data_IF_839754918239
#
_entry.id   IF_839754918239
#
_cell.length_a   1.000
_cell.length_b   1.000
_cell.length_c   1.000
_cell.angle_alpha   90.00
_cell.angle_beta   90.00
_cell.angle_gamma   90.00
#
_symmetry.space_group_name_H-M   'P 1'
#
loop_
_entity.id
_entity.type
_entity.pdbx_description
1 polymer ?
#
# COMPACT_ATOMS: atom_id res chain seq x y z
N UNK A 1 -10.86 -1.74 -5.60
CA UNK A 1 -10.63 -3.33 -5.98
C UNK A 1 -11.40 -3.48 -7.16
N UNK A 2 -11.22 -4.64 -7.66
CA UNK A 2 -11.65 -5.14 -9.24
C UNK A 2 -11.71 -6.74 -8.85
N UNK A 3 -12.86 -7.26 -9.38
CA UNK A 3 -12.78 -8.92 -9.30
C UNK A 3 -13.20 -9.52 -10.79
N UNK A 4 -12.40 -9.86 -11.13
CA UNK A 4 -12.47 -10.44 -12.59
C UNK A 4 -11.92 -11.76 -13.06
N UNK A 5 -13.37 -12.16 -13.53
CA UNK A 5 -12.98 -13.35 -14.39
C UNK A 5 -12.79 -13.58 -15.70
N UNK A 6 -12.20 -14.19 -16.44
CA UNK A 6 -11.17 -14.54 -17.14
C UNK A 6 -11.90 -15.51 -17.81
N UNK A 7 -12.32 -16.01 -19.53
CA UNK A 7 -12.46 -16.73 -20.04
C UNK A 7 -11.92 -17.17 -21.69
N UNK A 8 -12.10 -18.31 -21.99
CA UNK A 8 -11.45 -18.59 -23.11
C UNK A 8 -12.11 -19.36 -23.72
N UNK A 9 -12.52 -19.33 -25.35
CA UNK A 9 -13.32 -20.23 -26.33
C UNK A 9 -12.34 -20.91 -27.20
N UNK A 10 -12.22 -22.12 -26.92
CA UNK A 10 -11.72 -22.86 -27.41
C UNK A 10 -12.47 -23.98 -29.16
N UNK A 11 -11.98 -24.18 -30.09
CA UNK A 11 -11.17 -23.72 -30.72
C UNK A 11 -10.94 -22.40 -31.11
N UNK A 12 -9.73 -21.57 -30.85
CA UNK A 12 -10.27 -19.84 -31.23
C UNK A 12 -9.03 -18.72 -30.06
N UNK A 13 -9.03 -17.87 -30.42
CA UNK A 13 -8.62 -16.52 -29.39
C UNK A 13 -9.31 -15.61 -29.41
N UNK A 14 -11.24 -15.87 -28.88
CA UNK A 14 -11.70 -14.95 -28.01
C UNK A 14 -12.08 -15.15 -26.66
N UNK A 15 -11.13 -14.78 -26.25
CA UNK A 15 -10.96 -14.19 -24.91
C UNK A 15 -11.84 -13.41 -24.40
N UNK A 16 -12.03 -13.32 -23.15
CA UNK A 16 -13.14 -12.23 -22.35
C UNK A 16 -13.09 -12.09 -20.84
N UNK A 17 -13.11 -10.90 -20.46
CA UNK A 17 -12.79 -10.42 -18.81
C UNK A 17 -13.98 -10.00 -18.48
N UNK A 18 -15.14 -10.76 -17.69
CA UNK A 18 -15.48 -10.14 -16.65
C UNK A 18 -15.03 -9.48 -15.44
N UNK A 19 -15.41 -7.99 -15.49
CA UNK A 19 -15.22 -7.39 -14.14
C UNK A 19 -16.24 -6.83 -13.29
N UNK A 20 -16.19 -7.44 -12.15
CA UNK A 20 -17.07 -6.87 -11.15
C UNK A 20 -16.26 -5.38 -10.63
N UNK A 21 -16.75 -4.08 -10.25
CA UNK A 21 -16.29 -3.17 -8.88
C UNK A 21 -17.51 -2.73 -8.34
N UNK A 22 -16.75 -3.21 -7.50
CA UNK A 22 -18.09 -3.06 -5.91
C UNK A 22 -17.80 -2.01 -5.09
N UNK A 23 -17.54 -0.94 -5.59
CA UNK A 23 -17.09 0.66 -5.00
C UNK A 23 -17.82 1.90 -6.05
N UNK A 24 -18.23 2.57 -4.61
CA UNK A 24 -18.82 3.74 -5.83
C UNK A 24 -19.64 3.80 -6.45
N UNK A 25 -20.13 2.87 -7.21
CA UNK A 25 -20.99 2.82 -8.43
C UNK A 25 -20.70 1.25 -9.00
N UNK A 26 -21.45 0.09 -8.48
CA UNK A 26 -21.07 -0.92 -8.83
C UNK A 26 -21.69 -1.17 -10.17
N UNK A 27 -20.89 -1.54 -11.05
CA UNK A 27 -20.71 -2.01 -12.19
C UNK A 27 -20.21 -2.86 -12.39
N UNK A 28 -20.94 -3.76 -13.71
CA UNK A 28 -20.17 -5.20 -14.52
C UNK A 28 -19.92 -4.54 -15.89
N UNK A 29 -18.40 -5.12 -16.28
CA UNK A 29 -18.30 -4.41 -17.13
C UNK A 29 -17.72 -6.16 -18.25
N UNK A 30 -17.94 -6.15 -19.36
CA UNK A 30 -17.35 -7.04 -20.30
C UNK A 30 -16.77 -6.49 -21.05
N UNK A 31 -15.24 -7.25 -21.43
CA UNK A 31 -14.22 -6.69 -21.93
C UNK A 31 -13.55 -7.71 -23.07
N UNK A 32 -13.38 -7.06 -24.25
CA UNK A 32 -12.64 -8.44 -25.36
C UNK A 32 -11.11 -7.98 -25.24
N UNK A 33 -10.72 -9.43 -24.46
CA UNK A 33 -9.35 -9.43 -24.69
C UNK A 33 -8.01 -9.49 -26.09
N UNK A 34 -8.37 -8.79 -26.41
CA UNK A 34 -7.46 -8.67 -27.90
C UNK A 34 -6.68 -8.08 -28.33
N UNK A 35 -5.88 -7.31 -27.52
CA UNK A 35 -4.70 -6.30 -27.70
C UNK A 35 -3.44 -6.54 -28.68
N UNK A 36 -3.79 -6.54 -29.94
CA UNK A 36 -2.99 -6.71 -31.19
C UNK A 36 -3.93 -6.77 -32.72
N UNK A 37 -5.41 -7.37 -32.82
CA UNK A 37 -5.44 -7.78 -33.25
C UNK A 37 -7.04 -7.04 -34.22
N UNK A 38 -7.53 -5.94 -33.01
CA UNK A 38 -8.35 -4.91 -33.73
C UNK A 38 -7.85 -3.57 -32.92
N UNK A 39 -7.89 -2.11 -33.31
CA UNK A 39 -7.69 -1.09 -32.33
C UNK A 39 -9.17 -0.75 -32.07
N UNK A 40 -9.22 -1.21 -30.55
CA UNK A 40 -10.75 -0.46 -29.88
C UNK A 40 -12.19 -0.87 -30.33
N UNK A 41 -11.88 -2.69 -29.78
CA UNK A 41 -13.53 -2.72 -29.63
C UNK A 41 -13.96 -2.35 -28.06
N UNK A 42 -15.44 -1.34 -28.52
CA UNK A 42 -16.03 -1.33 -27.47
C UNK A 42 -16.30 -2.54 -26.61
N UNK A 43 -16.38 -1.84 -25.42
CA UNK A 43 -17.40 -3.16 -24.40
C UNK A 43 -18.09 -3.70 -24.67
N UNK A 44 -18.56 -5.24 -24.27
CA UNK A 44 -19.25 -5.75 -25.30
C UNK A 44 -20.88 -5.78 -23.66
N UNK A 45 -19.87 -5.45 -22.55
CA UNK A 45 -21.02 -5.61 -21.74
C UNK A 45 -20.29 -4.15 -20.91
N UNK A 46 -21.61 -3.21 -20.50
CA UNK A 46 -21.41 -1.88 -19.32
C UNK A 46 -22.55 -1.83 -18.67
N UNK A 47 -22.95 -2.20 -17.43
CA UNK A 47 -24.26 -1.97 -16.74
C UNK A 47 -23.92 -1.76 -15.37
N UNK A 48 -24.76 -0.94 -14.48
CA UNK A 48 -24.47 -0.41 -13.63
C UNK A 48 -25.65 -0.23 -12.56
N UNK A 49 -25.40 -0.59 -11.05
CA UNK A 49 -26.16 -1.23 -10.46
C UNK A 49 -26.15 -0.62 -8.99
N UNK A 50 -27.56 0.14 -8.44
CA UNK A 50 -27.49 0.92 -7.56
C UNK A 50 -26.97 0.10 -5.91
N UNK A 51 -27.05 -1.15 -6.03
CA UNK A 51 -26.98 -2.37 -4.85
C UNK A 51 -25.94 -3.15 -5.47
N UNK A 52 -24.79 -3.52 -4.52
CA UNK A 52 -23.99 -4.79 -5.14
C UNK A 52 -24.73 -6.07 -4.70
N UNK A 53 -25.73 -6.77 -4.46
CA UNK A 53 -26.00 -7.34 -4.44
C UNK A 53 -26.76 -8.10 -6.07
N UNK A 54 -27.16 -6.78 -6.78
CA UNK A 54 -28.10 -6.87 -7.70
C UNK A 54 -26.83 -7.34 -8.71
N UNK A 55 -25.40 -6.49 -8.68
CA UNK A 55 -24.12 -6.28 -9.30
C UNK A 55 -23.97 -7.94 -9.32
N UNK A 56 -23.61 -8.42 -8.09
CA UNK A 56 -22.84 -9.90 -7.96
C UNK A 56 -24.25 -10.98 -8.69
N UNK A 57 -25.40 -11.02 -9.04
CA UNK A 57 -26.79 -11.74 -9.43
C UNK A 57 -26.31 -11.29 -10.82
N UNK A 58 -26.22 -10.25 -11.22
CA UNK A 58 -25.55 -9.82 -12.55
C UNK A 58 -24.46 -10.55 -13.25
N UNK A 59 -23.19 -10.12 -12.66
CA UNK A 59 -21.94 -11.04 -12.45
C UNK A 59 -22.50 -12.60 -13.02
N UNK A 60 -22.83 -13.14 -12.50
CA UNK A 60 -23.29 -14.51 -12.32
C UNK A 60 -23.82 -14.72 -13.18
N UNK A 61 -25.16 -14.32 -13.87
CA UNK A 61 -26.00 -14.34 -15.13
C UNK A 61 -24.57 -14.07 -16.07
N UNK A 62 -23.97 -13.40 -15.98
CA UNK A 62 -23.32 -13.08 -17.32
C UNK A 62 -21.78 -14.29 -17.55
N UNK A 63 -21.47 -14.72 -16.42
CA UNK A 63 -20.87 -16.05 -16.38
C UNK A 63 -21.51 -17.41 -16.89
N UNK A 64 -22.36 -17.06 -16.50
CA UNK A 64 -23.16 -18.06 -17.11
C UNK A 64 -23.54 -18.75 -18.05
N UNK A 65 -23.90 -17.16 -19.11
CA UNK A 65 -24.53 -16.62 -20.41
C UNK A 65 -22.75 -16.85 -21.12
N UNK A 66 -21.72 -16.88 -20.56
CA UNK A 66 -20.42 -16.92 -21.46
C UNK A 66 -19.96 -18.09 -21.51
N UNK A 67 -20.22 -19.41 -20.42
CA UNK A 67 -20.36 -20.29 -19.94
C UNK A 67 -21.18 -21.44 -21.51
N UNK A 68 -22.36 -21.47 -21.44
CA UNK A 68 -23.37 -21.82 -22.22
C UNK A 68 -22.98 -21.08 -23.60
N UNK A 69 -22.42 -20.39 -23.72
CA UNK A 69 -22.01 -20.38 -25.06
C UNK A 69 -20.80 -20.91 -25.44
N UNK A 70 -19.95 -21.59 -24.31
CA UNK A 70 -19.21 -22.95 -24.91
C UNK A 70 -17.97 -22.13 -24.47
N UNK A 71 -17.61 -21.24 -23.36
CA UNK A 71 -16.31 -20.49 -22.94
C UNK A 71 -16.10 -21.01 -21.58
N UNK A 72 -14.69 -20.93 -21.45
CA UNK A 72 -14.35 -22.08 -20.11
C UNK A 72 -13.71 -20.82 -19.54
N UNK A 73 -13.89 -20.54 -18.03
CA UNK A 73 -13.68 -20.00 -16.92
C UNK A 73 -11.95 -20.67 -16.60
N UNK A 74 -11.04 -19.28 -17.00
CA UNK A 74 -9.58 -19.35 -16.75
C UNK A 74 -8.49 -19.37 -15.44
N UNK A 75 -7.71 -19.97 -15.09
CA UNK A 75 -7.05 -19.52 -13.65
C UNK A 75 -6.29 -18.39 -13.80
N UNK A 76 -6.78 -17.26 -14.29
CA UNK A 76 -6.04 -16.18 -15.00
C UNK A 76 -6.12 -15.15 -13.71
N UNK A 77 -5.37 -14.02 -13.26
CA UNK A 77 -5.96 -13.17 -11.91
C UNK A 77 -5.35 -12.08 -12.75
N UNK A 78 -4.59 -11.75 -13.02
CA UNK A 78 -4.36 -10.34 -13.55
C UNK A 78 -5.19 -9.17 -14.38
N UNK A 79 -5.97 -8.27 -13.58
CA UNK A 79 -6.72 -7.68 -14.31
C UNK A 79 -6.26 -6.50 -15.37
N UNK A 80 -4.90 -6.16 -15.16
CA UNK A 80 -4.60 -5.47 -16.22
C UNK A 80 -3.69 -6.26 -17.33
N UNK A 81 -3.80 -7.53 -17.36
CA UNK A 81 -3.83 -8.21 -18.91
C UNK A 81 -4.55 -8.01 -19.85
N UNK A 82 -4.58 -7.85 -20.66
CA UNK A 82 -5.50 -7.82 -22.07
C UNK A 82 -5.20 -8.79 -22.98
N UNK A 83 -4.28 -9.82 -22.75
CA UNK A 83 -4.10 -11.09 -23.61
C UNK A 83 -4.08 -12.21 -22.83
N UNK A 84 -5.07 -13.43 -22.96
CA UNK A 84 -4.59 -14.38 -21.88
C UNK A 84 -3.42 -15.20 -22.74
N UNK A 85 -2.41 -15.98 -21.47
CA UNK A 85 -1.18 -17.04 -22.36
C UNK A 85 -1.49 -17.12 -23.16
N UNK A 86 -0.71 -18.05 -24.13
CA UNK A 86 -0.84 -19.46 -25.30
C UNK A 86 -1.61 -20.59 -24.12
N UNK A 87 -2.88 -21.09 -24.88
CA UNK A 87 -3.60 -22.12 -23.80
C UNK A 87 -4.01 -21.71 -22.35
N UNK A 88 -4.66 -21.30 -22.00
CA UNK A 88 -5.33 -20.96 -20.92
C UNK A 88 -5.74 -22.43 -20.32
N UNK A 89 -5.12 -22.31 -18.99
CA UNK A 89 -6.07 -23.46 -17.75
C UNK A 89 -7.00 -23.27 -17.44
N UNK A 90 -8.26 -24.47 -17.27
CA UNK A 90 -8.92 -24.22 -16.78
C UNK A 90 -8.84 -23.93 -15.07
N UNK A 91 -9.65 -23.22 -14.87
CA UNK A 91 -9.84 -22.69 -13.05
C UNK A 91 -10.23 -23.68 -12.06
N UNK A 92 -9.41 -24.50 -12.04
CA UNK A 92 -9.86 -25.28 -10.53
C UNK A 92 -10.99 -24.67 -9.72
N UNK A 93 -11.69 -25.97 -9.36
CA UNK A 93 -12.83 -26.31 -8.33
C UNK A 93 -12.97 -25.20 -7.36
N UNK A 94 -12.01 -25.23 -6.66
CA UNK A 94 -11.53 -24.60 -5.36
C UNK A 94 -11.41 -23.10 -5.59
N UNK A 95 -10.83 -22.94 -6.46
CA UNK A 95 -10.24 -21.49 -6.69
C UNK A 95 -11.72 -20.81 -6.98
N UNK A 96 -12.91 -21.61 -8.19
CA UNK A 96 -13.79 -20.73 -8.28
C UNK A 96 -15.00 -20.75 -6.69
N UNK A 97 -14.56 -22.00 -5.90
CA UNK A 97 -15.47 -21.72 -5.04
C UNK A 97 -14.98 -20.53 -4.05
N UNK A 98 -13.85 -20.49 -3.95
CA UNK A 98 -12.69 -19.23 -3.52
C UNK A 98 -13.37 -17.84 -4.12
N UNK A 99 -13.67 -17.51 -5.46
CA UNK A 99 -14.24 -16.74 -5.80
C UNK A 99 -15.88 -16.36 -5.56
N UNK A 100 -16.57 -17.43 -5.62
CA UNK A 100 -17.65 -17.55 -5.10
C UNK A 100 -17.58 -17.01 -3.20
N UNK A 101 -16.81 -17.77 -2.55
CA UNK A 101 -16.91 -16.99 -1.23
C UNK A 101 -16.57 -15.57 -1.04
N UNK A 102 -16.15 -14.97 -2.17
CA UNK A 102 -15.28 -14.03 -2.07
C UNK A 102 -16.40 -12.81 -1.89
N UNK A 103 -17.40 -13.00 -3.29
CA UNK A 103 -18.53 -12.22 -3.73
C UNK A 103 -19.73 -12.38 -2.79
N UNK A 104 -19.85 -13.78 -2.42
CA UNK A 104 -20.92 -14.22 -1.01
C UNK A 104 -20.35 -13.19 0.38
N UNK A 105 -19.22 -12.85 0.21
CA UNK A 105 -18.38 -12.20 1.37
C UNK A 105 -19.08 -10.26 1.16
N UNK A 106 -19.57 -10.32 -0.28
CA UNK A 106 -19.97 -8.87 -0.44
C UNK A 106 -21.50 -8.48 -0.55
N UNK A 107 -22.29 -9.65 -1.01
CA UNK A 107 -23.31 -9.46 -1.10
C UNK A 107 -24.51 -10.55 -0.56
N UNK A 108 -24.21 -11.96 0.32
CA UNK A 108 -24.73 -12.64 0.86
C UNK A 108 -25.16 -12.33 2.60
N UNK A 109 -25.84 -12.88 3.14
CA UNK A 109 -25.98 -12.88 4.34
C UNK A 109 -24.86 -13.70 5.44
N UNK A 110 -24.53 -13.42 6.54
CA UNK A 110 -23.83 -13.88 7.24
C UNK A 110 -24.07 -15.79 7.12
N UNK A 111 -24.69 -16.03 7.47
CA UNK A 111 -25.34 -17.57 7.89
C UNK A 111 -24.63 -18.11 5.89
N UNK A 112 -24.82 -17.88 4.83
CA UNK A 112 -24.33 -18.30 3.54
C UNK A 112 -23.04 -18.10 3.52
N UNK A 113 -22.34 -17.22 3.95
CA UNK A 113 -20.86 -17.00 4.18
C UNK A 113 -20.51 -18.12 4.76
N UNK A 114 -21.10 -18.64 6.18
CA UNK A 114 -20.31 -19.34 6.87
C UNK A 114 -20.53 -21.17 5.87
N UNK A 115 -21.48 -21.10 5.12
CA UNK A 115 -21.93 -22.35 4.26
C UNK A 115 -20.45 -22.39 3.65
N UNK A 116 -20.29 -21.38 2.70
CA UNK A 116 -19.31 -21.28 1.73
C UNK A 116 -18.10 -21.45 2.51
N UNK A 117 -17.98 -20.67 3.89
CA UNK A 117 -16.58 -21.07 4.35
C UNK A 117 -16.28 -22.68 4.57
N UNK A 118 -17.24 -23.39 5.69
CA UNK A 118 -17.16 -24.92 5.77
C UNK A 118 -17.31 -25.53 4.74
N UNK A 119 -17.48 -25.04 3.36
CA UNK A 119 -17.56 -26.43 1.88
C UNK A 119 -16.17 -26.05 1.15
N UNK A 120 -15.42 -25.01 1.98
CA UNK A 120 -14.21 -24.89 1.18
C UNK A 120 -13.09 -25.58 2.61
N UNK A 121 -13.27 -26.18 3.24
CA UNK A 121 -12.68 -26.53 4.77
C UNK A 121 -11.93 -28.34 4.02
N UNK A 122 -10.64 -28.29 4.31
CA UNK A 122 -10.01 -29.50 3.38
C UNK A 122 -9.91 -29.58 2.07
N UNK A 123 -10.32 -28.50 1.37
CA UNK A 123 -9.48 -27.79 0.07
C UNK A 123 -8.35 -26.92 -0.02
N UNK A 124 -7.63 -27.22 -1.05
CA UNK A 124 -6.37 -26.39 -0.97
C UNK A 124 -6.58 -24.76 -0.38
N UNK A 125 -7.47 -24.34 -0.91
CA UNK A 125 -8.07 -22.79 -0.42
C UNK A 125 -8.11 -22.63 0.69
N UNK A 126 -8.25 -23.56 1.82
CA UNK A 126 -8.57 -23.06 3.11
C UNK A 126 -6.83 -22.47 3.76
N UNK A 127 -5.86 -23.00 2.99
CA UNK A 127 -4.60 -22.42 3.14
C UNK A 127 -3.96 -21.54 2.44
N UNK A 128 -4.92 -20.49 1.81
CA UNK A 128 -5.05 -19.37 0.62
C UNK A 128 -5.17 -17.90 1.43
N UNK A 129 -4.16 -16.72 1.57
CA UNK A 129 -4.43 -15.46 1.97
C UNK A 129 -5.90 -15.10 1.91
N UNK A 130 -6.34 -15.74 0.46
CA UNK A 130 -7.51 -15.05 0.43
C UNK A 130 -8.64 -15.03 1.23
N UNK A 131 -8.93 -16.74 1.65
CA UNK A 131 -9.49 -17.40 2.50
C UNK A 131 -9.60 -17.25 3.84
N UNK A 132 -8.20 -17.24 4.40
CA UNK A 132 -7.70 -16.59 5.97
C UNK A 132 -8.54 -15.20 6.09
N UNK A 133 -8.40 -14.59 4.88
CA UNK A 133 -8.84 -13.29 5.33
C UNK A 133 -9.98 -12.96 5.52
N UNK A 134 -10.90 -13.75 4.65
CA UNK A 134 -12.54 -14.11 3.94
C UNK A 134 -13.16 -14.61 5.83
N UNK A 135 -12.45 -15.41 6.45
CA UNK A 135 -12.45 -16.43 7.59
C UNK A 135 -12.20 -15.19 8.46
N UNK A 136 -11.02 -14.52 9.02
CA UNK A 136 -10.99 -13.31 10.04
C UNK A 136 -11.95 -12.49 9.85
N UNK A 137 -12.33 -11.89 8.69
CA UNK A 137 -13.78 -11.04 8.32
C UNK A 137 -15.33 -11.85 8.64
N UNK A 138 -15.38 -12.60 8.30
CA UNK A 138 -16.42 -13.41 8.87
C UNK A 138 -16.67 -13.27 10.04
N UNK A 139 -15.48 -13.72 10.66
CA UNK A 139 -15.62 -14.04 12.43
C UNK A 139 -16.12 -12.78 13.14
N UNK A 140 -15.29 -11.62 12.26
CA UNK A 140 -15.42 -10.27 13.21
C UNK A 140 -16.65 -9.75 12.83
N UNK A 141 -17.57 -9.84 11.51
CA UNK A 141 -18.49 -9.05 11.69
C UNK A 141 -19.86 -10.06 12.20
N UNK A 142 -19.63 -11.30 12.05
CA UNK A 142 -20.16 -12.45 12.87
C UNK A 142 -20.39 -11.96 14.66
N UNK A 143 -19.74 -10.89 14.72
CA UNK A 143 -19.16 -11.08 16.26
C UNK A 143 -18.93 -12.38 17.38
N UNK A 144 -18.27 -13.14 16.40
CA UNK A 144 -17.61 -14.06 17.25
C UNK A 144 -16.36 -13.88 17.65
N UNK A 145 -15.99 -15.22 18.26
CA UNK A 145 -14.60 -14.68 19.52
C UNK A 145 -13.54 -14.10 18.79
N UNK A 146 -13.30 -12.85 19.21
CA UNK A 146 -11.81 -12.14 19.02
C UNK A 146 -10.66 -12.76 19.21
N UNK A 147 -10.45 -13.57 19.95
CA UNK A 147 -9.09 -14.61 19.48
C UNK A 147 -9.46 -15.66 18.41
N UNK A 148 -10.17 -16.07 17.89
CA UNK A 148 -10.97 -16.49 16.78
C UNK A 148 -10.32 -15.98 15.57
N UNK A 149 -10.78 -14.41 15.63
CA UNK A 149 -10.27 -13.63 14.69
C UNK A 149 -9.16 -13.15 13.93
N UNK A 150 -8.44 -12.90 15.55
CA UNK A 150 -6.84 -12.27 15.35
C UNK A 150 -5.87 -13.89 15.18
N UNK A 151 -6.52 -14.43 15.35
CA UNK A 151 -5.56 -16.12 14.97
C UNK A 151 -5.88 -16.13 13.19
N UNK A 152 -6.83 -15.83 13.19
CA UNK A 152 -7.11 -15.88 11.76
C UNK A 152 -6.28 -15.06 10.85
N UNK A 153 -6.66 -13.85 11.12
CA UNK A 153 -5.80 -12.47 10.31
C UNK A 153 -4.22 -12.98 10.55
N UNK A 154 -3.59 -12.83 11.62
CA UNK A 154 -2.38 -13.47 11.74
C UNK A 154 -1.55 -14.16 10.91
N UNK A 155 -2.56 -15.68 10.97
CA UNK A 155 -1.89 -16.74 10.00
C UNK A 155 -2.26 -15.98 8.31
N UNK A 156 -3.08 -15.73 8.26
CA UNK A 156 -3.24 -14.75 7.24
C UNK A 156 -1.88 -13.42 6.77
N UNK A 157 -1.76 -12.88 7.15
CA UNK A 157 -0.56 -11.85 7.43
C UNK A 157 0.55 -13.19 7.13
N UNK A 158 1.14 -14.14 8.06
CA UNK A 158 2.35 -14.72 8.23
C UNK A 158 2.30 -15.51 6.81
N UNK A 159 1.24 -15.93 6.11
CA UNK A 159 1.34 -16.85 4.96
C UNK A 159 1.41 -15.84 3.58
N UNK A 160 1.28 -14.54 3.57
CA UNK A 160 1.64 -13.69 2.82
C UNK A 160 2.98 -13.85 2.88
N UNK A 161 3.69 -13.30 3.95
CA UNK A 161 5.17 -12.77 4.26
C UNK A 161 5.80 -14.24 3.81
N UNK A 162 5.38 -15.25 4.05
CA UNK A 162 6.11 -16.64 4.01
C UNK A 162 6.18 -17.23 2.72
N UNK A 163 5.31 -16.85 1.97
CA UNK A 163 4.96 -16.97 0.23
C UNK A 163 5.74 -15.91 -0.39
N UNK A 164 6.07 -14.70 0.01
CA UNK A 164 6.91 -14.00 -0.29
C UNK A 164 8.34 -14.13 -0.38
N UNK A 165 8.73 -14.59 1.09
CA UNK A 165 9.72 -14.80 1.04
C UNK A 165 10.58 -16.23 0.37
N UNK A 166 9.70 -17.11 0.18
CA UNK A 166 10.12 -18.23 -0.67
C UNK A 166 9.59 -17.57 -2.11
N UNK A 167 9.64 -16.58 -2.72
CA UNK A 167 8.99 -16.60 -3.73
C UNK A 167 7.98 -17.58 -4.77
N UNK A 168 6.87 -18.13 -3.40
CA UNK A 168 5.69 -19.01 -3.80
C UNK A 168 4.97 -18.18 -4.64
N UNK A 169 4.08 -18.43 -5.27
CA UNK A 169 2.33 -17.67 -5.63
C UNK A 169 1.27 -18.09 -4.89
N UNK A 170 0.63 -17.18 -4.27
CA UNK A 170 -0.70 -17.88 -4.00
C UNK A 170 -1.83 -17.10 -4.71
N UNK A 171 -2.91 -17.44 -4.40
CA UNK A 171 -4.32 -17.15 -4.89
C UNK A 171 -4.85 -15.55 -4.34
N UNK A 172 -5.08 -14.76 -5.25
CA UNK A 172 -5.51 -13.32 -4.54
C UNK A 172 -6.43 -13.06 -5.54
N UNK A 173 -7.21 -14.06 -5.99
CA UNK A 173 -7.89 -13.99 -7.50
C UNK A 173 -7.43 -12.30 -7.96
N UNK A 174 -8.20 -11.28 -8.31
CA UNK A 174 -7.56 -10.01 -8.91
C UNK A 174 -7.00 -9.32 -7.82
N UNK A 175 -7.25 -9.35 -6.86
CA UNK A 175 -6.64 -8.58 -5.83
C UNK A 175 -4.67 -8.44 -5.87
N UNK A 176 -4.55 -7.68 -5.49
CA UNK A 176 -3.26 -6.91 -5.45
C UNK A 176 -2.71 -7.56 -4.11
N UNK A 177 -1.46 -8.60 -3.94
CA UNK A 177 -0.56 -8.81 -2.43
C UNK A 177 -1.23 -7.64 -1.82
N UNK A 178 -0.97 -6.51 -1.55
CA UNK A 178 -0.53 -5.96 -0.82
C UNK A 178 -1.87 -5.16 -0.38
N UNK A 179 -3.11 -4.85 -1.07
CA UNK A 179 -4.41 -4.77 -0.95
C UNK A 179 -4.75 -5.51 -0.46
N UNK A 180 -4.68 -7.10 -0.26
CA UNK A 180 -5.31 -8.15 0.38
C UNK A 180 -4.11 -8.21 2.00
N UNK A 181 -2.90 -8.29 1.49
CA UNK A 181 -2.61 -7.67 3.11
C UNK A 181 -2.84 -6.70 4.09
N UNK A 182 -3.21 -5.35 3.26
CA UNK A 182 -3.54 -4.30 3.80
C UNK A 182 -5.22 -4.74 4.03
N UNK A 183 -5.96 -5.27 3.94
CA UNK A 183 -7.21 -5.85 4.31
C UNK A 183 -7.51 -6.94 5.35
N UNK A 184 -6.41 -7.58 5.17
CA UNK A 184 -5.75 -8.87 6.70
C UNK A 184 -5.80 -8.03 8.01
N UNK A 185 -4.78 -6.43 7.42
CA UNK A 185 -4.11 -5.96 8.93
C UNK A 185 -5.39 -5.26 9.15
N UNK A 186 -6.30 -4.74 8.50
CA UNK A 186 -7.05 -3.44 8.91
C UNK A 186 -8.00 -4.49 10.11
N UNK A 187 -8.53 -5.95 9.45
CA UNK A 187 -9.35 -6.87 9.88
C UNK A 187 -8.72 -7.05 11.55
N UNK A 188 -7.54 -7.54 11.29
CA UNK A 188 -6.61 -7.60 13.10
C UNK A 188 -6.48 -6.54 13.69
N UNK A 189 -6.38 -5.24 13.19
CA UNK A 189 -6.40 -4.26 13.85
C UNK A 189 -7.36 -3.81 14.66
N UNK A 190 -9.17 -4.02 13.81
CA UNK A 190 -10.41 -4.10 14.59
C UNK A 190 -10.34 -5.13 15.53
N UNK A 191 -9.49 -6.33 15.60
CA UNK A 191 -10.05 -7.36 16.51
C UNK A 191 -9.28 -6.91 17.33
N UNK A 192 -8.46 -6.49 17.36
CA UNK A 192 -7.76 -6.08 18.94
C UNK A 192 -8.38 -5.17 19.75
N UNK A 193 -8.84 -3.98 18.66
CA UNK A 193 -9.21 -3.23 19.64
C UNK A 193 -10.84 -3.54 19.64
N UNK A 194 -11.65 -4.72 19.46
CA UNK A 194 -12.74 -5.40 20.33
C UNK A 194 -12.28 -6.18 21.58
N UNK A 195 -10.86 -6.77 21.21
CA UNK A 195 -10.11 -7.36 22.76
C UNK A 195 -9.25 -6.36 23.81
N UNK A 196 -9.51 -4.69 23.79
CA UNK A 196 -8.85 -3.95 24.65
C UNK A 196 -8.07 -3.79 24.20
N UNK A 197 -6.86 -4.21 23.06
CA UNK A 197 -5.78 -3.78 23.26
C UNK A 197 -5.43 -2.84 21.94
N UNK A 198 -5.62 -1.41 22.22
CA UNK A 198 -5.45 -0.21 21.04
C UNK A 198 -4.43 -0.38 20.81
N UNK A 199 -2.83 -0.58 21.71
CA UNK A 199 -1.79 -0.30 21.56
C UNK A 199 -1.40 -1.31 19.93
N UNK A 200 -1.75 -2.98 19.99
CA UNK A 200 -1.67 -3.74 18.93
C UNK A 200 -3.04 -3.09 17.67
N UNK A 201 -3.51 -2.69 17.93
CA UNK A 201 -4.57 -2.37 17.11
C UNK A 201 -4.00 -1.11 16.22
N UNK A 202 -3.50 -0.07 17.40
CA UNK A 202 -2.59 0.95 16.06
C UNK A 202 -1.50 0.74 15.43
N UNK A 203 -1.09 -0.21 15.98
CA UNK A 203 0.32 -0.86 15.44
C UNK A 203 0.02 -1.53 13.74
N UNK A 204 -1.19 -2.15 14.17
CA UNK A 204 -1.34 -3.04 12.73
C UNK A 204 -1.58 -2.07 11.94
N UNK A 205 -2.69 -1.20 12.14
CA UNK A 205 -3.33 -0.24 11.07
C UNK A 205 -2.74 0.75 10.88
N UNK A 206 -1.53 1.20 11.56
CA UNK A 206 -0.12 1.77 10.81
C UNK A 206 1.29 0.93 9.82
N UNK A 207 0.74 -0.19 9.95
CA UNK A 207 1.25 -0.99 9.26
C UNK A 207 0.43 -1.41 7.97
N UNK A 208 -1.14 -1.29 8.33
CA UNK A 208 -2.31 -2.03 6.86
C UNK A 208 -1.83 -0.72 6.10
N UNK A 209 -1.71 0.54 6.63
CA UNK A 209 -1.69 2.11 5.77
C UNK A 209 -0.37 2.21 4.71
N UNK A 210 0.75 1.58 5.11
CA UNK A 210 1.62 1.57 4.88
C UNK A 210 2.08 0.80 3.77
N UNK A 211 1.67 -0.63 3.97
CA UNK A 211 1.25 -1.64 3.00
C UNK A 211 0.55 -1.25 1.49
N UNK A 212 -0.72 -0.77 2.02
CA UNK A 212 -1.52 0.03 1.00
C UNK A 212 -2.53 1.08 1.21
N UNK A 213 -2.13 2.48 1.21
CA UNK A 213 -2.95 2.95 1.78
C UNK A 213 -3.78 3.10 1.08
N UNK A 214 -5.02 3.69 1.97
CA UNK A 214 -6.65 4.19 1.92
C UNK A 214 -7.15 5.25 2.48
N UNK A 215 -8.61 5.75 2.16
CA UNK A 215 -9.11 6.38 3.26
C UNK A 215 -9.73 6.14 4.17
N UNK A 216 -9.87 4.73 4.13
CA UNK A 216 -10.87 4.10 5.30
C UNK A 216 -9.94 3.62 6.50
N UNK A 217 -8.53 3.11 5.45
CA UNK A 217 -7.31 3.04 6.69
C UNK A 217 -6.93 4.30 7.70
N UNK A 218 -6.99 5.60 6.94
CA UNK A 218 -6.71 6.71 7.35
C UNK A 218 -7.70 7.06 8.41
N UNK A 219 -8.85 6.65 8.28
CA UNK A 219 -9.86 7.18 8.93
C UNK A 219 -9.74 6.02 10.32
N UNK A 220 -9.96 4.88 9.88
CA UNK A 220 -9.51 3.80 11.67
C UNK A 220 -8.25 4.59 12.57
N UNK A 221 -6.90 5.12 11.79
CA UNK A 221 -6.25 5.01 12.77
C UNK A 221 -6.25 6.39 13.31
N UNK A 222 -7.11 7.61 12.64
CA UNK A 222 -7.21 8.65 13.14
C UNK A 222 -8.27 8.35 14.32
N UNK A 223 -9.16 7.67 14.41
CA UNK A 223 -10.36 7.31 15.14
C UNK A 223 -9.85 6.24 16.81
N UNK A 224 -8.76 5.59 16.35
CA UNK A 224 -7.74 5.01 17.60
C UNK A 224 -7.07 5.91 18.26
N UNK A 225 -6.38 6.58 17.20
CA UNK A 225 -5.63 7.89 17.86
C UNK A 225 -6.54 8.63 19.07
N UNK A 226 -7.05 9.35 18.44
CA UNK A 226 -8.50 10.10 19.38
C UNK A 226 -9.19 9.20 20.24
N UNK A 227 -9.43 8.09 20.43
CA UNK A 227 -10.11 7.04 21.66
C UNK A 227 -9.31 6.64 22.66
N UNK A 228 -8.06 6.31 21.69
CA UNK A 228 -6.95 5.66 23.04
C UNK A 228 -5.82 6.43 23.03
N UNK A 229 -5.55 7.48 22.36
CA UNK A 229 -4.13 8.12 23.00
C UNK A 229 -4.02 9.44 22.46
N UNK A 230 -4.39 9.92 23.68
CA UNK A 230 -4.71 11.37 23.85
C UNK A 230 -3.19 12.07 23.89
N UNK A 231 -1.79 11.49 23.88
CA UNK A 231 -1.10 12.52 23.58
C UNK A 231 -0.84 12.62 22.15
N UNK A 232 -1.20 11.98 21.49
CA UNK A 232 -1.01 11.51 19.92
C UNK A 232 -2.53 11.82 19.20
N UNK A 233 -3.54 13.06 20.38
CA UNK A 233 -4.71 13.68 19.38
C UNK A 233 -4.43 14.30 18.31
N UNK A 234 -3.57 15.09 18.19
CA UNK A 234 -3.55 15.71 17.23
C UNK A 234 -3.08 15.26 15.91
N UNK A 235 -2.44 14.01 16.12
CA UNK A 235 -2.04 13.44 14.93
C UNK A 235 -3.53 13.23 14.06
N UNK A 236 -4.21 13.04 14.57
CA UNK A 236 -6.02 12.00 14.50
C UNK A 236 -6.75 13.44 13.86
N UNK A 237 -6.12 14.92 14.43
CA UNK A 237 -6.90 16.25 13.99
C UNK A 237 -5.86 16.70 12.51
N UNK A 238 -4.77 16.26 12.49
CA UNK A 238 -4.22 16.80 10.57
C UNK A 238 -4.52 15.56 10.03
N UNK A 239 -5.03 14.36 10.15
CA UNK A 239 -5.81 13.54 9.26
C UNK A 239 -6.86 14.02 8.84
N UNK A 240 -8.06 14.57 10.11
CA UNK A 240 -9.08 15.19 9.13
C UNK A 240 -9.19 16.58 9.08
N UNK A 241 -8.01 17.47 8.77
CA UNK A 241 -7.67 18.53 8.15
C UNK A 241 -7.49 18.33 6.79
N UNK A 242 -6.60 17.19 7.05
CA UNK A 242 -6.24 16.85 5.17
C UNK A 242 -7.03 16.33 4.32
N UNK A 243 -8.06 15.56 5.24
CA UNK A 243 -8.96 14.46 4.19
C UNK A 243 -10.40 14.86 4.88
N UNK A 244 -11.14 15.26 5.61
CA UNK A 244 -12.44 15.40 5.96
C UNK A 244 -13.53 15.73 5.10
N UNK A 245 -13.19 16.55 3.67
CA UNK A 245 -13.67 16.86 3.00
C UNK A 245 -13.97 15.48 2.04
N UNK A 246 -13.44 14.50 2.24
CA UNK A 246 -13.97 13.21 1.71
C UNK A 246 -15.03 12.27 2.41
N UNK A 247 -15.47 13.13 3.92
CA UNK A 247 -15.61 12.28 4.95
C UNK A 247 -14.90 11.23 5.73
N UNK A 248 -16.21 10.37 6.65
CA UNK A 248 -15.23 9.62 8.00
C UNK A 248 -14.77 9.77 8.79
N UNK A 249 -14.22 11.62 8.78
CA UNK A 249 -13.68 12.51 10.19
C UNK A 249 -15.12 12.90 10.99
N UNK A 250 -15.95 12.74 10.60
CA UNK A 250 -17.39 13.60 11.22
C UNK A 250 -17.11 13.89 12.51
N UNK A 251 -17.21 12.70 13.49
CA UNK A 251 -16.82 12.71 15.06
C UNK A 251 -15.92 13.19 15.71
N UNK A 252 -14.24 13.54 14.40
CA UNK A 252 -13.10 14.10 15.22
C UNK A 252 -13.38 15.66 14.46
N UNK A 253 -14.29 16.17 13.73
CA UNK A 253 -14.34 17.29 13.69
C UNK A 253 -15.35 18.48 14.04
N UNK A 254 -15.96 17.05 14.69
CA UNK A 254 -16.95 17.78 15.96
C UNK A 254 -16.76 17.77 17.01
N UNK A 255 -15.68 17.53 17.24
CA UNK A 255 -14.96 17.66 18.56
C UNK A 255 -14.51 19.24 18.89
N UNK A 256 -14.83 19.79 19.72
CA UNK A 256 -14.23 21.34 20.05
C UNK A 256 -12.82 21.39 19.94
N UNK A 257 -12.03 21.03 20.85
CA UNK A 257 -10.54 20.51 20.56
C UNK A 257 -10.04 20.68 19.07
N UNK A 258 -10.73 19.97 18.10
CA UNK A 258 -10.30 20.06 16.79
C UNK A 258 -10.80 21.68 16.41
N UNK A 259 -12.09 22.25 16.97
CA UNK A 259 -12.32 23.55 16.31
C UNK A 259 -11.01 24.44 16.92
N UNK A 260 -10.71 23.83 17.75
CA UNK A 260 -9.37 25.42 18.56
C UNK A 260 -8.02 25.06 17.40
N UNK A 261 -7.72 23.31 17.91
CA UNK A 261 -6.67 23.06 16.92
C UNK A 261 -6.59 23.48 14.83
N UNK A 262 -7.86 23.41 14.38
CA UNK A 262 -7.76 24.16 13.04
C UNK A 262 -7.90 25.54 13.11
N UNK A 263 -8.28 26.41 14.10
CA UNK A 263 -8.12 27.76 14.46
C UNK A 263 -6.16 28.22 14.54
N UNK A 264 -5.69 27.06 15.07
CA UNK A 264 -4.54 27.70 15.86
C UNK A 264 -3.55 27.27 14.14
N UNK A 265 -4.43 26.71 13.08
CA UNK A 265 -3.44 25.83 11.86
C UNK A 265 -3.55 26.75 11.18
N UNK A 266 -4.83 27.95 10.66
CA UNK A 266 -5.37 28.84 9.82
C UNK A 266 -4.23 30.17 10.34
N UNK A 267 -4.65 30.11 11.33
CA UNK A 267 -3.88 31.79 11.61
C UNK A 267 -1.84 31.53 12.31
N UNK A 268 -1.57 30.36 11.73
CA UNK A 268 -0.04 30.21 12.16
C UNK A 268 0.90 30.97 11.29
N UNK A 269 1.65 31.60 12.33
CA UNK A 269 2.65 32.67 11.19
C UNK A 269 3.55 31.96 10.50
N UNK A 270 4.48 33.14 9.53
CA UNK A 270 5.35 32.56 8.90
C UNK A 270 6.24 32.45 9.66
N UNK A 271 6.51 32.85 10.62
CA UNK A 271 7.98 32.42 11.46
C UNK A 271 7.42 31.34 12.60
N UNK A 272 6.51 30.63 12.32
CA UNK A 272 6.61 29.21 13.15
C UNK A 272 7.26 28.65 12.28
N UNK A 273 8.11 27.29 12.21
CA UNK A 273 8.95 26.38 11.96
C UNK A 273 8.13 25.41 11.50
N UNK A 274 6.85 25.18 11.20
CA UNK A 274 5.66 24.68 10.28
C UNK A 274 5.94 22.97 10.51
N UNK A 275 7.08 22.94 11.08
CA UNK A 275 7.34 21.09 11.06
C UNK A 275 7.26 20.89 12.35
N UNK A 276 7.34 19.32 12.27
CA UNK A 276 7.21 18.58 13.91
C UNK A 276 7.61 17.19 13.57
N UNK A 277 8.25 16.68 14.53
CA UNK A 277 8.46 15.06 14.79
C UNK A 277 7.26 14.19 14.87
N UNK A 278 7.10 13.25 14.37
CA UNK A 278 6.21 12.63 15.04
C UNK A 278 6.30 11.50 16.23
N UNK A 279 5.98 10.39 16.91
CA UNK A 279 6.45 9.57 17.70
C UNK A 279 7.64 8.73 17.21
N UNK A 280 8.71 8.72 17.96
CA UNK A 280 9.67 7.64 17.58
C UNK A 280 9.78 6.82 17.75
N UNK A 281 10.39 4.93 17.13
CA UNK A 281 10.30 4.84 17.57
C UNK A 281 12.13 3.73 17.48
N UNK A 282 12.59 4.37 18.14
CA UNK A 282 14.72 4.25 18.36
C UNK A 282 14.50 2.51 17.48
N UNK A 283 16.08 2.39 16.45
CA UNK A 283 16.09 1.22 16.42
C UNK A 283 17.52 0.55 17.56
N UNK A 284 17.07 -0.79 17.56
CA UNK A 284 18.29 -1.17 18.81
C UNK A 284 19.78 -1.55 17.95
N UNK A 285 20.81 -1.39 18.38
CA UNK A 285 22.01 -1.86 18.24
C UNK A 285 22.05 -3.38 17.19
N UNK A 286 21.25 -4.32 17.49
CA UNK A 286 21.16 -5.74 16.67
C UNK A 286 20.23 -5.39 15.47
N UNK A 287 19.27 -4.31 15.41
CA UNK A 287 18.67 -3.84 14.22
C UNK A 287 19.77 -3.45 13.21
N UNK A 288 20.49 -2.32 13.55
CA UNK A 288 21.51 -1.56 12.93
C UNK A 288 22.50 -2.46 12.49
N UNK A 289 23.13 -3.52 13.56
CA UNK A 289 23.73 -4.63 12.77
C UNK A 289 23.24 -5.47 11.89
N UNK A 290 22.26 -5.98 11.69
CA UNK A 290 21.21 -6.92 10.95
C UNK A 290 21.49 -6.33 9.48
N UNK A 291 21.15 -4.74 9.49
CA UNK A 291 20.77 -4.10 8.32
C UNK A 291 21.68 -4.16 7.62
N UNK A 292 23.12 -3.43 8.40
CA UNK A 292 24.16 -2.98 7.64
C UNK A 292 24.96 -4.56 7.17
N UNK A 293 24.81 -5.34 7.80
CA UNK A 293 25.04 -7.20 6.94
C UNK A 293 23.82 -7.25 5.98
N UNK A 294 23.06 -6.97 6.21
CA UNK A 294 22.01 -7.08 5.15
C UNK A 294 22.45 -6.26 3.31
N UNK A 295 22.51 -4.75 3.94
CA UNK A 295 23.32 -3.92 2.71
C UNK A 295 24.18 -4.24 2.68
N UNK A 296 25.47 -4.96 3.34
CA UNK A 296 26.75 -4.86 2.84
C UNK A 296 27.72 -3.76 2.58
N UNK A 297 27.29 -3.16 3.62
CA UNK A 297 27.84 -1.71 4.14
C UNK A 297 27.64 -1.49 5.30
N UNK A 298 28.45 -0.61 5.65
CA UNK A 298 28.12 0.11 7.07
C UNK A 298 27.25 1.45 7.33
N UNK A 299 26.95 1.52 7.81
CA UNK A 299 25.91 3.07 7.44
C UNK A 299 26.58 4.56 8.71
N UNK A 300 26.48 5.40 7.37
CA UNK A 300 27.55 6.54 8.17
C UNK A 300 26.87 6.88 9.57
N UNK A 301 28.06 7.23 10.58
CA UNK A 301 27.34 7.68 11.37
C UNK A 301 26.59 8.48 11.98
N UNK A 302 26.18 9.73 11.28
CA UNK A 302 25.04 10.72 11.52
C UNK A 302 23.70 9.72 11.63
N UNK A 303 23.73 9.19 10.14
CA UNK A 303 22.74 8.61 9.77
C UNK A 303 21.95 7.15 11.00
N UNK A 304 23.42 6.38 11.13
CA UNK A 304 23.29 5.51 12.29
C UNK A 304 22.80 6.48 13.55
N UNK A 305 23.20 7.53 14.10
CA UNK A 305 22.64 8.21 15.24
C UNK A 305 21.35 8.41 15.56
N UNK A 306 20.92 8.83 13.90
CA UNK A 306 19.87 9.38 13.15
C UNK A 306 18.76 8.18 13.96
N UNK A 307 18.68 7.16 13.33
CA UNK A 307 18.38 5.42 13.80
C UNK A 307 18.07 5.33 14.99
N UNK A 308 19.44 4.88 15.75
CA UNK A 308 19.39 4.92 17.48
C UNK A 308 18.65 5.89 17.83
N UNK A 309 18.26 7.13 17.64
CA UNK A 309 17.36 7.68 18.37
C UNK A 309 15.82 8.31 17.85
N UNK A 310 15.55 7.81 16.53
CA UNK A 310 14.72 8.34 15.91
C UNK A 310 13.99 7.12 14.99
N UNK A 311 14.78 6.48 14.99
CA UNK A 311 14.61 5.12 14.00
C UNK A 311 13.18 5.38 13.14
N UNK A 312 12.06 4.30 12.93
CA UNK A 312 11.36 4.74 11.87
C UNK A 312 10.48 5.76 13.11
N UNK A 313 10.67 6.76 12.00
CA UNK A 313 9.62 8.06 12.41
C UNK A 313 8.90 8.71 10.91
N UNK A 314 8.20 9.91 11.42
CA UNK A 314 8.19 10.94 10.27
C UNK A 314 7.68 12.10 10.68
N UNK A 315 8.51 12.94 9.45
CA UNK A 315 8.52 14.49 9.62
C UNK A 315 7.36 15.08 9.39
N UNK A 316 6.70 15.99 9.73
CA UNK A 316 5.31 16.32 9.36
C UNK A 316 5.19 17.78 9.30
N UNK A 317 5.01 18.08 7.86
CA UNK A 317 5.07 19.70 7.80
C UNK A 317 3.48 20.06 7.70
N UNK A 318 3.58 21.33 8.25
CA UNK A 318 2.32 21.58 8.61
C UNK A 318 2.10 23.58 8.18
N UNK A 319 2.06 23.63 6.88
CA UNK A 319 1.49 24.75 6.56
C UNK A 319 0.42 25.42 6.88
N UNK A 320 0.00 26.78 7.40
CA UNK A 320 -1.77 26.95 7.38
C UNK A 320 -2.76 26.36 6.42
N UNK A 321 -2.47 25.91 4.66
CA UNK A 321 -3.43 25.62 4.02
C UNK A 321 -3.12 23.96 3.18
N UNK A 322 -1.64 23.52 3.23
CA UNK A 322 -0.97 22.61 3.09
C UNK A 322 -0.31 21.61 3.89
N UNK A 323 -0.42 20.19 4.07
CA UNK A 323 0.53 19.57 4.84
C UNK A 323 1.40 18.55 3.90
N UNK A 324 2.55 18.02 4.41
CA UNK A 324 3.52 17.09 3.88
C UNK A 324 4.18 16.29 5.38
N UNK A 325 4.54 15.51 4.78
CA UNK A 325 4.98 14.01 5.55
C UNK A 325 6.06 13.59 4.56
N UNK A 326 7.28 13.65 5.24
CA UNK A 326 8.24 12.73 5.06
C UNK A 326 8.44 11.69 5.94
N UNK A 327 8.44 10.24 5.47
CA UNK A 327 8.35 8.98 5.89
C UNK A 327 9.83 8.31 6.06
N UNK A 328 10.76 8.05 7.15
CA UNK A 328 11.75 7.44 7.31
C UNK A 328 11.43 6.20 7.97
N UNK A 329 12.19 5.57 6.83
CA UNK A 329 11.92 3.60 6.34
C UNK A 329 12.76 3.39 7.97
N UNK A 330 12.30 2.33 8.46
CA UNK A 330 13.09 1.31 9.65
C UNK A 330 14.22 0.44 8.93
N UNK A 331 15.08 0.51 9.62
CA UNK A 331 16.40 -0.37 9.22
C UNK A 331 16.39 -1.39 8.82
N UNK A 332 15.46 -2.49 8.93
CA UNK A 332 14.69 -3.90 7.77
C UNK A 332 14.14 -3.52 6.60
N UNK A 333 13.98 -2.19 6.27
CA UNK A 333 12.97 -2.07 5.08
C UNK A 333 14.22 -1.67 3.76
N UNK A 334 15.39 -1.17 4.52
CA UNK A 334 16.62 -0.03 3.25
C UNK A 334 17.11 -1.14 2.33
N UNK A 335 17.30 -2.07 3.24
CA UNK A 335 17.91 -3.16 1.27
C UNK A 335 16.47 -3.57 0.51
N UNK A 336 15.37 -3.51 1.06
CA UNK A 336 14.35 -3.69 0.19
C UNK A 336 14.05 -2.46 -0.85
N UNK A 337 13.93 -1.41 -0.14
CA UNK A 337 13.61 -0.37 -0.71
C UNK A 337 15.10 -0.06 -1.45
N UNK A 338 16.22 -0.16 -1.49
CA UNK A 338 17.29 -0.21 -2.16
C UNK A 338 16.83 -0.94 -3.75
N UNK A 339 16.79 -2.52 -3.51
CA UNK A 339 16.22 -2.84 -4.88
C UNK A 339 14.96 -2.36 -5.53
N UNK A 340 14.11 -2.01 -4.79
CA UNK A 340 12.88 -1.45 -5.29
C UNK A 340 13.96 -0.08 -6.10
N UNK A 341 14.34 0.80 -5.68
CA UNK A 341 14.99 1.73 -6.25
C UNK A 341 15.43 1.81 -7.51
N UNK A 342 16.71 0.32 -7.50
CA UNK A 342 17.31 0.65 -7.93
C UNK A 342 16.66 -0.45 -9.51
N UNK A 343 15.54 -1.27 -9.05
CA UNK A 343 14.75 -1.51 -10.12
C UNK A 343 13.97 -1.02 -11.10
N UNK A 344 13.14 -0.05 -10.46
CA UNK A 344 13.25 1.48 -10.76
C UNK A 344 13.72 1.56 -12.11
N UNK A 345 15.04 2.40 -11.29
CA UNK A 345 16.53 3.33 -12.07
C UNK A 345 16.35 2.04 -13.55
N UNK A 346 16.25 1.11 -13.19
CA UNK A 346 16.95 0.22 -13.96
C UNK A 346 15.88 -0.19 -14.90
N UNK A 347 14.58 0.02 -15.25
CA UNK A 347 13.17 -0.89 -15.30
C UNK A 347 13.56 -0.52 -17.22
N UNK A 348 13.88 0.54 -17.50
CA UNK A 348 14.17 0.48 -19.04
C UNK A 348 15.23 0.45 -19.66
N UNK A 349 16.34 -0.22 -19.10
CA UNK A 349 18.04 -0.19 -19.52
C UNK A 349 18.16 -1.33 -19.48
N UNK A 350 18.21 -2.32 -20.79
CA UNK A 350 18.52 -4.25 -20.50
C UNK A 350 19.64 -4.01 -19.57
N UNK A 351 20.99 -3.70 -20.11
CA UNK A 351 21.96 -3.50 -19.15
C UNK A 351 22.68 -2.58 -18.16
N UNK A 352 22.00 -3.17 -16.59
CA UNK A 352 22.21 -2.61 -15.64
C UNK A 352 23.47 -1.60 -15.36
N UNK A 353 24.40 -2.33 -15.50
CA UNK A 353 25.72 -1.85 -15.91
C UNK A 353 26.05 -0.33 -16.13
N UNK A 354 24.97 -0.01 -17.38
CA UNK A 354 25.29 0.92 -17.87
C UNK A 354 24.57 2.06 -16.62
N UNK A 355 23.66 1.90 -16.70
CA UNK A 355 22.94 2.92 -15.68
C UNK A 355 23.94 3.12 -14.62
N UNK A 356 24.61 2.19 -13.34
CA UNK A 356 25.75 2.32 -12.53
C UNK A 356 27.27 3.18 -13.31
N UNK A 357 27.06 2.45 -14.48
CA UNK A 357 28.43 3.46 -15.93
C UNK A 357 27.79 4.95 -15.55
N UNK A 358 26.74 5.30 -15.56
CA UNK A 358 26.11 6.51 -15.89
C UNK A 358 26.47 7.45 -14.84
N UNK A 359 26.07 6.84 -13.26
CA UNK A 359 25.60 7.26 -11.96
C UNK A 359 27.36 7.83 -11.47
N UNK A 360 28.11 6.63 -12.25
CA UNK A 360 29.50 6.96 -11.78
C UNK A 360 30.02 8.29 -12.13
N UNK A 361 29.94 8.20 -14.07
CA UNK A 361 29.98 9.49 -14.72
C UNK A 361 29.64 11.02 -13.67
N UNK A 362 28.41 11.15 -13.92
CA UNK A 362 27.54 11.99 -13.63
C UNK A 362 27.75 12.71 -11.90
N UNK A 363 27.77 11.47 -11.37
CA UNK A 363 27.06 11.90 -9.85
C UNK A 363 28.40 11.47 -9.09
N UNK A 364 29.57 10.34 -9.57
CA UNK A 364 30.60 10.07 -9.03
C UNK A 364 30.28 8.98 -8.14
N UNK A 365 28.74 8.28 -8.21
CA UNK A 365 27.92 7.14 -7.43
C UNK A 365 28.00 5.94 -7.66
N UNK A 366 27.68 5.04 -7.54
CA UNK A 366 26.67 3.74 -8.21
C UNK A 366 25.17 3.88 -7.73
N UNK A 367 24.42 3.55 -8.77
CA UNK A 367 23.13 3.66 -8.52
C UNK A 367 22.88 2.47 -7.61
N UNK A 368 23.59 1.36 -7.80
CA UNK A 368 23.42 0.21 -6.43
C UNK A 368 23.44 0.54 -5.28
N UNK A 369 24.18 1.74 -5.18
CA UNK A 369 24.73 1.88 -3.88
C UNK A 369 23.51 2.74 -3.35
N UNK A 370 22.67 3.68 -3.63
CA UNK A 370 21.54 4.50 -3.23
C UNK A 370 20.51 3.46 -2.41
N UNK A 371 20.78 3.89 -1.48
CA UNK A 371 19.67 3.61 -0.22
C UNK A 371 19.01 4.49 0.09
N UNK A 372 17.36 4.27 -0.27
CA UNK A 372 16.46 5.42 0.06
C UNK A 372 16.03 5.22 1.64
N UNK A 373 16.29 6.39 2.55
CA UNK A 373 16.71 6.70 3.51
C UNK A 373 14.96 7.36 4.34
N UNK A 374 14.62 8.00 3.43
CA UNK A 374 12.94 8.58 3.67
C UNK A 374 12.50 8.81 1.99
N UNK A 375 10.59 8.87 2.54
CA UNK A 375 10.30 8.97 0.98
C UNK A 375 8.99 10.32 1.76
N UNK A 376 8.84 11.05 0.88
CA UNK A 376 7.44 12.12 0.93
C UNK A 376 6.10 11.48 0.88
N UNK A 377 5.06 10.78 1.96
CA UNK A 377 4.46 10.40 1.83
C UNK A 377 3.15 10.46 1.15
N UNK A 378 3.20 9.13 -0.09
CA UNK A 378 2.11 9.45 -1.45
C UNK A 378 3.15 10.52 -2.65
N UNK A 379 4.33 10.19 -2.60
CA UNK A 379 4.96 10.60 -3.61
C UNK A 379 6.05 9.35 -4.18
N UNK A 380 6.00 8.95 -5.50
CA UNK A 380 7.41 8.83 -6.08
C UNK A 380 8.48 9.52 -5.73
N UNK A 381 9.22 9.77 -4.84
CA UNK A 381 10.12 10.64 -4.54
C UNK A 381 10.89 9.96 -3.15
N UNK A 382 12.13 10.12 -3.41
CA UNK A 382 12.74 9.83 -1.99
C UNK A 382 14.28 10.42 -1.57
N UNK A 383 14.69 10.73 -0.60
CA UNK A 383 16.60 11.18 0.09
C UNK A 383 16.76 9.37 0.09
N UNK A 384 18.11 9.66 -0.72
CA UNK A 384 18.62 8.69 -0.83
C UNK A 384 19.93 9.19 -0.22
N UNK A 385 20.56 8.11 0.27
CA UNK A 385 22.23 8.14 1.07
C UNK A 385 22.75 7.18 0.21
N UNK A 386 24.06 7.69 -0.27
CA UNK A 386 25.40 6.73 -1.34
C UNK A 386 25.94 5.69 0.04
N UNK A 387 25.70 4.51 0.01
CA UNK A 387 26.98 3.56 0.75
C UNK A 387 28.20 3.02 0.24
N UNK A 388 28.32 3.41 -1.38
CA UNK A 388 29.20 2.74 -2.09
C UNK A 388 30.35 3.07 -1.34
N UNK A 389 31.76 2.62 -1.26
CA UNK A 389 32.95 2.81 -0.82
C UNK A 389 34.11 4.57 -2.06
N UNK A 390 34.45 4.90 -1.41
CA UNK A 390 34.70 6.44 -2.16
C UNK A 390 34.22 8.00 -1.43
N UNK A 391 35.04 8.75 -2.22
CA UNK A 391 34.81 10.36 -1.52
C UNK A 391 33.31 10.81 -1.41
N UNK A 392 32.48 10.10 -2.04
CA UNK A 392 30.84 10.44 -1.66
C UNK A 392 30.25 9.44 -0.60
N UNK A 393 31.11 7.90 0.05
CA UNK A 393 30.27 7.80 1.03
C UNK A 393 29.64 8.41 2.37
N UNK A 394 28.33 8.40 2.90
CA UNK A 394 27.47 8.66 3.13
C UNK A 394 26.71 10.41 2.90
N UNK A 395 27.09 10.57 1.41
CA UNK A 395 26.60 11.75 0.74
C UNK A 395 24.55 11.38 0.84
N UNK A 396 23.84 12.62 0.65
CA UNK A 396 22.57 12.23 0.61
C UNK A 396 22.39 13.36 -0.87
N UNK A 397 21.07 12.52 -1.40
CA UNK A 397 20.12 13.17 -2.90
C UNK A 397 18.75 13.19 -2.82
N UNK A 398 18.03 13.73 -3.16
CA UNK A 398 17.10 14.05 -3.81
C UNK A 398 17.12 12.97 -4.79
N UNK A 399 16.15 12.48 -5.23
CA UNK A 399 15.90 11.66 -6.11
C UNK A 399 13.91 11.52 -6.53
N UNK A 400 13.61 11.36 -7.98
CA UNK A 400 12.54 11.96 -8.17
C UNK A 400 12.54 10.77 -9.51
N UNK A 401 11.09 10.24 -9.58
CA UNK A 401 10.64 8.65 -10.73
C UNK A 401 10.27 9.92 -11.97
N UNK A 402 10.30 11.08 -12.16
CA UNK A 402 9.62 11.85 -13.48
C UNK A 402 11.62 12.24 -13.90
N UNK A 403 12.61 12.34 -13.16
CA UNK A 403 13.86 12.43 -13.85
C UNK A 403 14.36 11.16 -13.12
N UNK A 404 14.28 10.00 -13.80
CA UNK A 404 14.36 8.43 -12.78
C UNK A 404 16.35 8.02 -12.75
N UNK A 405 17.38 9.17 -13.31
CA UNK A 405 18.23 8.98 -14.03
C UNK A 405 18.73 10.02 -13.02
N UNK A 406 18.46 11.11 -12.54
CA UNK A 406 18.93 12.19 -12.27
C UNK A 406 18.72 12.71 -10.77
N UNK A 407 19.70 12.71 -9.72
CA UNK A 407 20.54 13.32 -8.14
C UNK A 407 20.38 14.82 -7.92
N UNK A 408 19.60 15.17 -7.72
CA UNK A 408 18.82 16.27 -6.76
C UNK A 408 19.84 16.95 -5.01
N UNK A 409 20.11 18.35 -5.07
CA UNK A 409 20.23 18.49 -3.64
C UNK A 409 21.70 17.64 -2.66
N UNK A 410 22.73 17.59 -3.64
CA UNK A 410 23.41 16.97 -3.15
C UNK A 410 24.32 17.34 -2.02
N UNK A 411 24.21 16.78 -0.98
CA UNK A 411 24.60 17.20 0.57
C UNK A 411 25.85 15.99 0.84
N UNK A 412 27.13 16.35 1.55
CA UNK A 412 28.01 15.23 1.96
C UNK A 412 27.66 14.58 3.13
N UNK A 413 26.89 14.34 3.78
CA UNK A 413 25.88 13.50 4.94
C UNK A 413 24.93 14.09 5.52
N UNK A 414 23.91 12.85 5.99
CA UNK A 414 22.66 13.34 6.44
C UNK A 414 22.05 14.04 7.44
N UNK A 415 23.22 14.71 8.26
CA UNK A 415 22.85 15.91 9.05
C UNK A 415 22.68 17.01 8.61
N UNK A 416 23.15 17.30 7.66
CA UNK A 416 23.73 18.66 6.54
C UNK A 416 22.22 18.15 5.10
N UNK A 417 21.87 17.44 5.42
CA UNK A 417 20.78 16.82 4.20
C UNK A 417 19.53 17.27 5.71
N UNK A 418 19.44 16.85 6.41
CA UNK A 418 18.24 16.82 7.22
C UNK A 418 18.29 18.41 7.63
N UNK A 419 19.35 19.18 7.97
CA UNK A 419 19.49 20.63 8.49
C UNK A 419 19.03 21.26 6.96
N UNK A 420 19.38 21.14 5.55
CA UNK A 420 19.38 21.68 4.39
C UNK A 420 17.77 21.78 3.96
N UNK A 421 17.02 20.75 4.77
CA UNK A 421 15.20 20.15 4.20
C UNK A 421 14.13 20.82 5.16
N UNK A 422 15.06 20.95 6.72
CA UNK A 422 14.18 21.56 7.82
C UNK A 422 14.26 23.00 7.62
N UNK A 423 15.13 23.84 7.09
CA UNK A 423 15.72 25.50 6.94
C UNK A 423 14.86 25.49 5.42
N UNK A 424 15.45 25.00 4.82
CA UNK A 424 13.89 24.96 3.91
C UNK A 424 12.56 25.53 3.75
N UNK A 425 11.78 24.16 4.79
CA UNK A 425 10.34 24.54 5.47
C UNK A 425 10.13 25.28 5.95
N UNK A 426 11.57 26.16 6.80
CA UNK A 426 11.04 27.01 7.38
C UNK A 426 11.25 28.37 6.71
N UNK A 427 12.12 28.20 5.63
CA UNK A 427 12.07 29.96 4.49
C UNK A 427 11.19 29.39 3.91
N UNK A 428 10.07 28.74 3.69
CA UNK A 428 8.82 28.29 2.50
C UNK A 428 9.94 28.27 1.19
N UNK A 429 10.83 27.46 0.97
CA UNK A 429 11.73 27.14 -0.30
C UNK A 429 10.96 26.49 -1.27
N UNK A 430 10.65 26.48 -2.18
CA UNK A 430 9.82 25.92 -3.21
C UNK A 430 10.21 25.18 -3.80
N UNK A 431 11.07 24.86 -3.97
CA UNK A 431 12.09 23.42 -4.38
C UNK A 431 11.89 22.16 -3.28
N UNK A 432 12.22 22.56 -1.82
CA UNK A 432 12.11 21.96 -0.47
C UNK A 432 10.81 21.22 -0.86
N UNK A 433 9.66 22.23 -0.97
CA UNK A 433 8.17 22.08 -0.57
C UNK A 433 7.60 21.17 -1.91
N UNK A 434 8.32 21.49 -3.05
CA UNK A 434 7.85 20.86 -4.29
C UNK A 434 8.16 19.24 -3.57
N UNK A 435 9.10 19.60 -3.44
CA UNK A 435 10.08 17.81 -3.01
C UNK A 435 9.29 17.07 -2.30
N UNK A 436 8.32 17.92 -1.30
CA UNK A 436 7.56 17.05 -0.26
C UNK A 436 5.73 17.32 -0.55
N UNK A 437 5.66 17.10 -2.19
CA UNK A 437 4.11 17.73 -2.77
C UNK A 437 3.53 18.57 -2.00
N UNK A 438 4.44 19.79 -1.69
CA UNK A 438 3.76 21.01 -0.90
C UNK A 438 4.33 22.11 -2.61
N UNK A 439 3.01 22.65 -2.47
CA UNK A 439 2.68 23.49 -4.09
C UNK A 439 1.96 24.80 -2.95
N UNK A 440 2.98 26.10 -2.71
CA UNK A 440 2.41 27.53 -2.08
C UNK A 440 2.32 28.23 -3.68
N UNK A 441 0.78 28.25 -3.44
CA UNK A 441 0.27 29.98 -4.05
C UNK A 441 0.75 30.66 -4.64
#
# INVERSE_FOLDING_TARGET
MYLAKFFHRPPGDDDRELLLIPGGDHTVIGIYMDEGREQQRDNFLYEEFSDIVIAVYALHRHAAELTAAGYVETAHTRYTLRNLLPNPQPKPDWQKDLDELMLASLSAPLEEQARQLAALRGTPAEREPLYLWLAAHHSYVADEDNVRTIRLAEQGRDTIAARRAAKMPHYAWSIAESELEARTLEVLSWAHLRADNPQSALQVVEEAYKVAPSHDRGVQRATILRDHFPDRQEEAFDAAYKASRFGGYEEIVALPAYADYAARRRNMPKSDKGWRWSAKKPASEDDLGRTEAELGAKLPQDYRQFLATYGESELWVRLPEHSGELCFYRPSELATQRNNVFNFISLTEEDPDKVDAYFREEYGVAARDLVPVAEPAHQSRCVVINLGQGDRYGWCFHWDHDGPWELEQATPSFDIAMKALTSGIERRDTAILGFLGIYLD
#
